data_IF_978591917801
#
_entry.id   IF_978591917801
#
_cell.length_a   1.000
_cell.length_b   1.000
_cell.length_c   1.000
_cell.angle_alpha   90.00
_cell.angle_beta   90.00
_cell.angle_gamma   90.00
#
_symmetry.space_group_name_H-M   'P 1'
#
loop_
_entity.id
_entity.type
_entity.pdbx_description
1 polymer ?
#
# COMPACT_ATOMS: atom_id res chain seq x y z
N UNK A 1 11.79 2.35 16.73
CA UNK A 1 11.18 1.00 16.92
C UNK A 1 10.54 0.68 15.72
N UNK A 2 10.05 0.00 15.62
CA UNK A 2 9.33 -0.98 14.53
C UNK A 2 7.97 -0.24 14.87
N UNK A 3 7.34 0.37 13.60
CA UNK A 3 6.21 0.87 13.40
C UNK A 3 5.25 0.14 13.11
N UNK A 4 5.54 -1.32 12.77
CA UNK A 4 4.82 -2.00 12.25
C UNK A 4 5.39 -2.64 10.96
N UNK A 5 4.54 -2.93 10.23
CA UNK A 5 4.59 -3.74 8.86
C UNK A 5 5.43 -2.43 7.93
N UNK A 6 5.90 -2.37 7.00
CA UNK A 6 6.56 -1.13 6.43
C UNK A 6 5.46 -1.01 5.19
N UNK A 7 5.85 0.19 4.46
CA UNK A 7 5.20 0.20 3.60
C UNK A 7 5.48 0.01 2.16
N UNK A 8 5.60 -0.57 1.38
CA UNK A 8 6.02 -1.33 0.11
C UNK A 8 5.55 0.18 -1.25
N UNK A 9 6.66 0.61 -1.94
CA UNK A 9 7.06 1.66 -3.02
C UNK A 9 6.88 1.02 -4.16
N UNK A 10 6.29 1.30 -5.06
CA UNK A 10 6.31 0.60 -6.09
C UNK A 10 6.61 1.74 -7.24
N UNK A 11 7.94 1.91 -8.01
CA UNK A 11 7.93 2.59 -8.42
C UNK A 11 9.24 2.67 -9.80
N UNK A 12 9.10 3.16 -10.73
CA UNK A 12 10.01 2.56 -11.76
C UNK A 12 11.02 3.52 -11.88
N UNK A 13 10.42 5.10 -12.17
CA UNK A 13 11.70 6.05 -11.42
C UNK A 13 12.61 5.94 -10.38
N UNK A 14 13.48 5.82 -10.69
CA UNK A 14 14.28 6.05 -9.27
C UNK A 14 14.36 7.22 -8.50
N UNK A 15 14.55 8.54 -9.15
CA UNK A 15 14.23 9.58 -8.23
C UNK A 15 12.83 9.85 -7.68
N UNK A 16 11.88 9.59 -8.33
CA UNK A 16 10.61 9.54 -7.56
C UNK A 16 10.47 8.44 -6.77
N UNK A 17 10.99 7.66 -6.91
CA UNK A 17 11.17 6.12 -5.83
C UNK A 17 11.82 6.68 -4.40
N UNK A 18 13.10 7.41 -4.62
CA UNK A 18 13.60 7.54 -3.53
C UNK A 18 13.12 8.61 -2.43
N UNK A 19 12.20 9.58 -3.36
CA UNK A 19 11.35 10.79 -2.96
C UNK A 19 10.70 10.40 -1.89
N UNK A 20 9.93 9.46 -2.69
CA UNK A 20 8.60 9.42 -1.93
C UNK A 20 9.00 8.27 -0.77
N UNK A 21 9.88 7.34 -1.04
CA UNK A 21 10.79 6.42 0.06
C UNK A 21 11.40 7.28 1.25
N UNK A 22 12.00 8.37 0.55
CA UNK A 22 12.37 9.37 2.06
C UNK A 22 11.17 10.85 2.89
N UNK A 23 10.66 10.62 2.05
CA UNK A 23 9.19 11.53 2.62
C UNK A 23 8.56 10.56 3.62
N UNK A 24 8.09 9.55 3.54
CA UNK A 24 7.41 8.08 4.57
C UNK A 24 8.52 8.06 5.67
N UNK A 25 9.87 8.08 5.25
CA UNK A 25 10.84 7.87 5.80
C UNK A 25 10.86 8.57 7.04
N UNK A 26 10.96 10.31 6.60
CA UNK A 26 10.86 11.25 7.77
C UNK A 26 10.17 11.49 8.46
N UNK A 27 8.64 10.92 7.82
CA UNK A 27 7.36 11.01 9.20
C UNK A 27 7.44 9.27 9.71
N UNK A 28 8.49 9.00 9.99
CA UNK A 28 8.41 7.64 10.44
C UNK A 28 7.83 6.59 10.33
N UNK A 29 7.52 6.13 9.07
CA UNK A 29 6.67 4.82 8.91
C UNK A 29 8.66 4.04 8.08
N UNK A 30 8.02 2.77 8.14
CA UNK A 30 9.30 2.00 7.57
C UNK A 30 8.77 1.67 6.28
N UNK A 31 9.42 1.62 5.65
CA UNK A 31 9.53 1.51 4.04
C UNK A 31 10.33 0.35 3.55
N UNK A 32 9.59 0.07 2.38
CA UNK A 32 10.24 -0.92 1.38
C UNK A 32 10.34 -0.86 0.09
N UNK A 33 10.87 -0.79 -1.11
CA UNK A 33 10.38 -0.49 -2.47
C UNK A 33 10.64 -1.23 -3.54
N UNK A 34 10.21 -1.33 -4.84
CA UNK A 34 10.56 -2.01 -5.80
C UNK A 34 10.62 -0.92 -6.63
N UNK A 35 11.42 -1.70 -7.43
CA UNK A 35 11.40 -0.70 -9.01
C UNK A 35 10.27 -1.01 -10.10
N UNK A 36 9.56 -2.19 -9.79
CA UNK A 36 8.44 -2.19 -10.76
C UNK A 36 7.73 -3.40 -9.90
N UNK A 37 6.34 -3.70 -11.11
CA UNK A 37 5.25 -4.58 -10.12
C UNK A 37 5.99 -6.08 -10.27
N UNK A 38 6.88 -7.02 -10.83
CA UNK A 38 7.73 -8.54 -11.04
C UNK A 38 8.18 -8.63 -9.38
N UNK A 39 9.21 -7.20 -9.57
CA UNK A 39 9.96 -7.24 -7.75
C UNK A 39 8.59 -7.09 -6.60
N UNK A 40 7.89 -5.90 -7.20
CA UNK A 40 7.00 -5.99 -5.33
C UNK A 40 6.31 -6.99 -5.34
N UNK A 41 5.96 -7.95 -6.55
CA UNK A 41 5.20 -9.74 -6.17
C UNK A 41 6.22 -10.07 -5.50
N UNK A 42 7.55 -10.23 -5.41
CA UNK A 42 8.67 -11.42 -5.64
C UNK A 42 9.02 -10.78 -3.47
N UNK A 43 8.59 -9.47 -3.46
CA UNK A 43 9.05 -9.32 -1.96
C UNK A 43 7.64 -9.35 -1.47
N UNK A 44 6.65 -9.38 -1.96
CA UNK A 44 5.61 -10.02 -0.87
C UNK A 44 5.51 -11.13 -0.85
N UNK A 45 5.93 -12.05 -1.29
CA UNK A 45 5.75 -13.28 -1.80
C UNK A 45 6.91 -13.88 0.01
N UNK A 46 7.70 -12.79 0.24
CA UNK A 46 9.04 -12.76 1.86
C UNK A 46 8.19 -12.04 2.43
N UNK A 47 7.94 -10.90 2.50
CA UNK A 47 7.64 -10.06 3.53
C UNK A 47 6.26 -9.15 3.55
N UNK A 48 5.97 -9.52 4.45
CA UNK A 48 4.15 -8.72 4.89
C UNK A 48 4.31 -7.10 5.09
N UNK A 49 3.39 -6.44 4.06
CA UNK A 49 3.75 -4.91 4.16
C UNK A 49 2.51 -4.41 4.69
N UNK A 50 1.94 -3.23 5.06
CA UNK A 50 0.65 -2.73 5.50
C UNK A 50 0.11 -1.83 4.51
N UNK A 51 1.15 -1.49 3.46
CA UNK A 51 0.38 -0.83 2.10
C UNK A 51 1.27 -0.48 1.19
N UNK A 52 0.45 -0.88 0.15
CA UNK A 52 1.10 -0.72 -1.04
C UNK A 52 0.97 0.66 -2.25
N UNK A 53 2.10 1.52 -2.06
CA UNK A 53 1.61 2.92 -2.83
C UNK A 53 2.62 2.55 -4.67
N UNK A 54 1.95 2.51 -5.14
CA UNK A 54 1.86 2.23 -6.69
C UNK A 54 1.71 3.30 -7.86
N UNK A 55 3.02 3.33 -8.58
CA UNK A 55 2.54 4.01 -9.69
C UNK A 55 1.31 3.15 -10.58
N UNK A 56 0.92 3.51 -11.37
CA UNK A 56 0.43 3.16 -12.51
C UNK A 56 1.44 2.68 -13.73
N UNK A 57 1.49 3.58 -14.43
CA UNK A 57 2.56 3.54 -16.01
C UNK A 57 3.84 3.10 -15.11
N UNK A 58 3.89 1.65 -15.17
CA UNK A 58 5.34 0.90 -14.96
C UNK A 58 5.18 -0.25 -16.40
N UNK A 59 6.74 -0.39 -16.14
CA UNK A 59 6.77 -1.69 -17.03
C UNK A 59 7.30 -2.56 -16.48
N UNK A 60 7.43 -3.82 -16.76
CA UNK A 60 6.92 -4.44 -17.88
C UNK A 60 5.32 -4.55 -17.64
N UNK A 61 4.68 -4.45 -16.21
CA UNK A 61 3.73 -5.05 -16.04
C UNK A 61 3.06 -3.31 -15.17
N UNK A 62 2.15 -3.04 -15.63
CA UNK A 62 2.04 -1.76 -14.89
C UNK A 62 1.04 -1.85 -13.61
N UNK A 63 1.01 -0.48 -12.74
CA UNK A 63 0.46 -0.35 -11.45
C UNK A 63 -0.93 -1.52 -11.30
N UNK A 64 -1.99 -1.45 -12.43
CA UNK A 64 -2.98 -2.05 -12.65
C UNK A 64 -3.36 -3.56 -12.65
N UNK A 65 -2.42 -3.78 -12.79
CA UNK A 65 -2.21 -5.01 -13.52
C UNK A 65 -1.62 -5.81 -12.23
N UNK A 66 -0.12 -4.93 -11.79
CA UNK A 66 -0.19 -5.14 -10.13
C UNK A 66 -1.21 -5.22 -8.95
N UNK A 67 -2.02 -4.05 -9.27
CA UNK A 67 -3.41 -4.42 -8.15
C UNK A 67 -3.85 -5.45 -8.31
N UNK A 68 -4.48 -6.16 -9.32
CA UNK A 68 -5.10 -7.39 -9.50
C UNK A 68 -4.39 -8.18 -9.09
N UNK A 69 -3.45 -8.67 -9.62
CA UNK A 69 -2.58 -9.64 -8.73
C UNK A 69 -2.30 -9.57 -7.43
N UNK A 70 -2.08 -8.13 -6.71
CA UNK A 70 -2.33 -8.53 -5.37
C UNK A 70 -3.66 -8.87 -4.97
N UNK A 71 -4.61 -7.99 -5.33
CA UNK A 71 -6.02 -8.60 -5.08
C UNK A 71 -6.07 -10.03 -4.83
N UNK A 72 -5.80 -10.84 -5.67
CA UNK A 72 -5.90 -12.20 -6.09
C UNK A 72 -4.88 -12.84 -5.15
N UNK A 73 -4.22 -12.47 -4.85
CA UNK A 73 -2.58 -13.16 -3.68
C UNK A 73 -3.26 -12.78 -2.16
N UNK A 74 -3.55 -11.32 -1.84
CA UNK A 74 -3.64 -10.78 -1.16
C UNK A 74 -5.00 -9.76 -0.50
N UNK A 75 -5.67 -10.60 -0.25
CA UNK A 75 -7.19 -9.94 -0.51
C UNK A 75 -7.18 -8.53 0.53
N UNK A 76 -6.86 -8.63 1.54
CA UNK A 76 -7.11 -7.56 2.41
C UNK A 76 -5.65 -6.73 2.29
N UNK A 77 -4.90 -6.67 1.31
CA UNK A 77 -3.88 -5.65 1.28
C UNK A 77 -4.04 -4.41 0.81
N UNK A 78 -4.16 -3.06 1.23
CA UNK A 78 -4.38 -1.83 0.70
C UNK A 78 -3.53 -1.70 -0.34
N UNK A 79 -3.76 -0.60 -1.29
CA UNK A 79 -3.63 -0.54 -2.45
C UNK A 79 -3.75 1.00 -3.08
N UNK A 80 -2.75 1.74 -2.65
CA UNK A 80 -3.12 3.75 -3.38
C UNK A 80 -2.28 3.54 -4.54
N UNK A 81 -2.81 4.26 -5.41
CA UNK A 81 -2.52 4.31 -6.78
C UNK A 81 -1.77 5.94 -7.26
N UNK A 82 -0.41 5.93 -7.50
CA UNK A 82 0.12 7.26 -8.03
C UNK A 82 -0.28 7.54 -9.23
N UNK A 83 -0.66 8.09 -9.96
CA UNK A 83 -1.53 8.61 -11.40
C UNK A 83 -1.02 9.85 -11.61
N UNK A 84 -0.53 10.18 -13.01
CA UNK A 84 -0.16 11.67 -14.02
C UNK A 84 -2.31 11.80 -13.92
N UNK A 85 -1.81 12.56 -14.33
CA UNK A 85 -3.79 13.64 -14.68
C UNK A 85 -4.18 13.17 -16.10
N UNK A 86 -2.87 12.32 -16.50
CA UNK A 86 -3.29 12.32 -18.24
C UNK A 86 -4.15 10.57 -17.59
N UNK A 87 -3.77 9.75 -17.07
CA UNK A 87 -4.16 8.56 -16.65
C UNK A 87 -5.46 8.29 -15.19
N UNK A 88 -6.12 9.30 -15.44
CA UNK A 88 -7.23 9.64 -14.02
C UNK A 88 -8.15 8.33 -14.25
N UNK A 89 -8.81 8.25 -15.85
CA UNK A 89 -9.07 7.39 -16.15
C UNK A 89 -9.35 5.86 -15.54
N UNK A 90 -7.69 5.53 -15.76
CA UNK A 90 -7.42 4.41 -15.55
C UNK A 90 -7.32 4.09 -14.20
N UNK A 91 -7.09 5.42 -13.34
CA UNK A 91 -6.91 5.11 -11.61
C UNK A 91 -8.61 4.83 -11.08
N UNK A 92 -9.83 5.48 -12.10
CA UNK A 92 -11.09 5.37 -11.72
C UNK A 92 -11.02 3.50 -11.88
N UNK A 93 -10.94 3.31 -12.79
CA UNK A 93 -11.07 1.83 -13.31
C UNK A 93 -10.09 1.30 -12.12
N UNK A 94 -9.37 1.17 -11.64
CA UNK A 94 -8.65 0.58 -10.82
C UNK A 94 -9.35 0.56 -9.47
N UNK A 95 -10.26 2.03 -9.34
CA UNK A 95 -10.57 1.20 -7.59
C UNK A 95 -11.96 0.76 -7.98
N UNK A 96 -12.47 0.35 -9.23
CA UNK A 96 -13.53 -0.77 -9.32
C UNK A 96 -12.72 -2.22 -8.84
N UNK A 97 -11.36 -2.22 -9.29
CA UNK A 97 -10.54 -3.52 -9.26
C UNK A 97 -9.86 -3.69 -7.77
N UNK A 98 -10.23 -2.55 -6.71
CA UNK A 98 -9.80 -2.89 -5.18
C UNK A 98 -8.85 -1.82 -5.06
N UNK A 99 -8.25 -0.73 -5.79
CA UNK A 99 -7.61 -0.13 -5.11
C UNK A 99 -8.33 0.90 -4.39
N UNK A 100 -7.74 1.24 -2.73
CA UNK A 100 -7.97 2.04 -1.69
C UNK A 100 -8.63 3.41 -2.41
N UNK A 101 -7.57 4.19 -3.19
CA UNK A 101 -7.69 5.33 -3.43
C UNK A 101 -6.56 5.93 -4.82
N UNK A 102 -6.33 6.71 -4.72
CA UNK A 102 -5.27 7.10 -5.27
C UNK A 102 -4.73 8.69 -5.95
N UNK A 103 -3.12 8.77 -5.32
CA UNK A 103 -3.24 10.26 -5.72
C UNK A 103 -2.28 11.13 -7.23
N UNK A 104 -2.99 12.34 -7.31
CA UNK A 104 -2.67 12.55 -8.87
C UNK A 104 -1.05 13.22 -8.35
N UNK A 105 -0.35 12.86 -9.75
CA UNK A 105 1.41 13.69 -9.52
C UNK A 105 0.92 15.08 -10.34
N UNK A 106 1.72 16.10 -9.74
CA UNK A 106 2.27 16.27 -8.57
C UNK A 106 1.54 16.23 -7.23
N UNK A 107 1.60 15.26 -6.49
CA UNK A 107 1.11 15.86 -4.90
C UNK A 107 2.51 16.08 -3.81
N UNK A 108 1.66 16.76 -3.12
CA UNK A 108 2.40 17.15 -1.99
C UNK A 108 2.62 15.95 -0.69
N UNK A 109 3.90 15.99 -0.08
CA UNK A 109 4.51 15.05 1.04
C UNK A 109 2.88 15.17 1.98
N UNK A 110 2.40 16.17 2.06
CA UNK A 110 1.25 16.19 3.51
C UNK A 110 0.14 15.40 2.35
N UNK A 111 -0.14 15.40 1.30
CA UNK A 111 -1.22 14.15 0.74
C UNK A 111 -1.06 12.85 0.77
N UNK A 112 0.10 12.60 0.67
CA UNK A 112 0.77 11.31 0.75
C UNK A 112 0.72 10.87 2.10
N UNK A 113 0.84 11.48 3.23
CA UNK A 113 1.15 11.02 4.72
C UNK A 113 -0.58 10.59 4.65
N UNK A 114 -1.11 11.62 4.51
CA UNK A 114 -2.70 11.49 4.91
C UNK A 114 -3.15 10.03 4.64
N UNK A 115 -2.65 9.87 3.22
CA UNK A 115 -3.02 8.91 2.57
C UNK A 115 -2.72 7.31 3.36
N UNK A 116 -1.43 7.51 3.36
CA UNK A 116 -0.95 6.30 4.00
C UNK A 116 -1.17 5.94 5.08
N UNK A 117 -1.75 6.85 5.89
CA UNK A 117 -1.85 6.97 7.57
C UNK A 117 -3.52 6.62 7.72
N UNK A 118 -4.42 7.04 6.55
CA UNK A 118 -5.68 6.73 6.45
C UNK A 118 -5.87 5.19 6.16
N UNK A 119 -4.89 4.89 5.35
CA UNK A 119 -5.21 2.94 4.45
C UNK A 119 -4.17 1.93 4.97
N UNK A 120 -3.00 2.44 5.43
CA UNK A 120 -2.41 1.35 5.68
C UNK A 120 -3.00 0.39 7.20
N UNK A 121 -2.63 -0.79 6.99
CA UNK A 121 -3.17 -1.42 7.99
C UNK A 121 -2.89 -1.65 9.14
N UNK A 122 -3.59 -1.54 10.48
CA UNK A 122 -3.09 -1.36 11.89
C UNK A 122 -2.00 -2.35 12.06
N UNK A 123 -0.76 -1.86 13.20
CA UNK A 123 -0.16 -2.53 13.73
C UNK A 123 -0.49 -4.08 14.45
N UNK A 124 0.50 -5.13 14.02
CA UNK A 124 -0.39 -5.96 14.78
C UNK A 124 -0.29 -6.32 16.14
N UNK A 125 -0.69 -5.81 15.85
CA UNK A 125 -0.78 -6.05 17.02
C UNK A 125 -1.02 -6.41 17.43
N UNK A 126 -0.85 -6.24 17.77
CA UNK A 126 -1.01 -6.23 18.20
C UNK A 126 -1.60 -7.15 18.51
N UNK A 127 -1.69 -7.48 18.18
CA UNK A 127 -1.97 -7.90 18.65
C UNK A 127 -2.36 -8.11 19.27
N UNK A 128 -2.89 -8.76 19.55
CA UNK A 128 -2.90 -9.55 19.93
C UNK A 128 -3.21 -9.24 20.99
N UNK A 129 -3.09 -9.09 21.25
CA UNK A 129 -3.31 -9.18 22.02
C UNK A 129 -4.47 -8.86 22.65
N UNK A 130 -4.66 -9.45 22.00
CA UNK A 130 -6.25 -9.66 22.43
C UNK A 130 -6.51 -9.83 22.38
N UNK A 131 -6.24 -10.41 22.37
CA UNK A 131 -7.65 -10.80 22.30
C UNK A 131 -8.03 -11.15 22.57
N UNK A 132 -7.90 -11.23 23.13
CA UNK A 132 -8.53 -11.58 22.79
C UNK A 132 -9.32 -11.82 23.32
N UNK A 133 -9.54 -12.00 23.41
CA UNK A 133 -9.98 -12.05 23.66
C UNK A 133 -11.22 -11.97 23.06
N UNK A 134 -11.27 -12.25 22.85
CA UNK A 134 -12.38 -12.01 22.52
C UNK A 134 -12.48 -12.38 21.57
N UNK A 135 -13.14 -12.58 21.05
CA UNK A 135 -13.25 -12.86 20.21
C UNK A 135 -13.90 -12.68 19.55
N UNK A 136 -13.57 -12.56 19.59
CA UNK A 136 -13.79 -12.46 19.24
C UNK A 136 -13.58 -11.99 18.35
N UNK A 137 -13.79 -11.59 18.23
CA UNK A 137 -13.06 -11.09 17.74
C UNK A 137 -13.38 -11.25 16.94
N UNK A 138 -12.47 -11.27 17.18
CA UNK A 138 -12.60 -11.27 15.98
C UNK A 138 -12.09 -10.92 15.14
N UNK A 139 -12.20 -11.34 15.51
CA UNK A 139 -12.62 -10.79 14.86
C UNK A 139 -12.25 -9.85 14.50
N UNK A 140 -12.33 -10.03 14.53
CA UNK A 140 -11.98 -8.97 14.69
C UNK A 140 -12.17 -8.44 13.79
N UNK A 141 -12.44 -9.04 13.99
CA UNK A 141 -12.13 -8.47 13.35
C UNK A 141 -12.01 -8.50 13.36
N UNK A 142 -12.36 -8.20 13.23
CA UNK A 142 -11.84 -8.23 12.65
C UNK A 142 -11.74 -7.59 12.27
N UNK A 143 -11.78 -8.00 12.22
CA UNK A 143 -11.58 -7.45 11.57
C UNK A 143 -11.58 -7.60 11.33
N UNK A 144 -11.91 -7.58 11.27
CA UNK A 144 -11.74 -6.87 11.33
C UNK A 144 -12.43 -6.54 11.06
N UNK A 145 -12.05 -6.59 10.94
CA UNK A 145 -11.75 -6.10 10.79
C UNK A 145 -11.81 -5.63 10.51
N UNK A 146 -12.01 -5.78 10.46
CA UNK A 146 -11.54 -4.86 10.25
C UNK A 146 -11.85 -4.83 10.14
N UNK A 147 -11.50 -4.82 9.63
CA UNK A 147 -11.84 -4.61 9.29
C UNK A 147 -11.94 -4.31 8.48
N UNK A 148 -11.83 -4.51 8.61
CA UNK A 148 -11.98 -3.64 8.35
C UNK A 148 -11.72 -3.69 7.97
#
# INVERSE_FOLDING_TARGET
MAQGLPILVVEDDPNLREAVCDTLELAGQSVVSAPGGEEALKLLDVQAVSLVVSDVRMMPIDGITLLKEIRSRFPHLPVVLMTAFADVDRAVEAMRSGACDFLLKPFEPKALLEHVTRYRLPEAMDDDRVVANDPVSRNLFALATRVA
#
